data_IF_241046238675
#
_entry.id   IF_241046238675
#
_cell.length_a   1.000
_cell.length_b   1.000
_cell.length_c   1.000
_cell.angle_alpha   90.00
_cell.angle_beta   90.00
_cell.angle_gamma   90.00
#
_symmetry.space_group_name_H-M   'P 1'
#
loop_
_entity.id
_entity.type
_entity.pdbx_description
1 polymer ?
#
# COMPACT_ATOMS: atom_id res chain seq x y z
N UNK A 1 -13.20 11.31 -7.28
CA UNK A 1 -13.02 9.94 -6.39
C UNK A 1 -11.75 9.36 -6.38
N UNK A 2 -11.02 8.89 -5.51
CA UNK A 2 -10.15 8.14 -5.00
C UNK A 2 -9.93 6.68 -5.16
N UNK A 3 -9.26 5.90 -5.30
CA UNK A 3 -9.13 4.34 -5.43
C UNK A 3 -9.26 4.37 -4.16
N UNK A 4 -9.44 2.96 -3.68
CA UNK A 4 -9.39 2.10 -2.17
C UNK A 4 -10.44 2.79 -1.05
N UNK A 5 -9.36 3.87 -0.29
CA UNK A 5 -10.32 4.95 0.05
C UNK A 5 -10.71 6.16 0.28
N UNK A 6 -11.73 6.52 0.81
CA UNK A 6 -11.83 8.17 0.61
C UNK A 6 -12.52 9.23 2.28
N UNK A 7 -13.34 10.03 2.39
CA UNK A 7 -14.00 10.38 3.22
C UNK A 7 -14.92 9.68 3.75
N UNK A 8 -15.32 8.99 2.94
CA UNK A 8 -16.21 8.05 4.04
C UNK A 8 -15.65 6.60 4.68
N UNK A 9 -14.82 6.50 4.99
CA UNK A 9 -13.86 5.34 4.97
C UNK A 9 -13.99 5.26 6.68
N UNK A 10 -14.76 3.51 6.72
CA UNK A 10 -14.66 4.37 8.63
C UNK A 10 -13.59 3.06 9.10
N UNK A 11 -12.72 3.54 9.88
CA UNK A 11 -11.42 2.97 9.73
C UNK A 11 -11.45 2.33 11.63
N UNK A 12 -11.32 0.93 11.51
CA UNK A 12 -10.88 0.38 13.12
C UNK A 12 -9.54 0.01 13.17
N UNK A 13 -8.45 0.27 14.17
CA UNK A 13 -6.96 -0.27 14.70
C UNK A 13 -7.25 -1.95 15.06
N UNK A 14 -6.88 -2.77 14.61
CA UNK A 14 -6.31 -4.16 15.02
C UNK A 14 -4.72 -3.52 15.86
N UNK A 15 -4.75 -4.00 17.11
CA UNK A 15 -3.75 -3.53 18.16
C UNK A 15 -3.62 -2.49 18.59
N UNK A 16 -4.85 -1.37 18.90
CA UNK A 16 -5.06 -0.45 19.10
C UNK A 16 -4.42 0.11 20.32
N UNK A 17 -4.57 -0.65 21.42
CA UNK A 17 -3.76 0.10 22.35
C UNK A 17 -2.55 -0.39 22.84
N UNK A 18 -1.91 -0.63 21.62
CA UNK A 18 -0.17 -1.12 21.67
C UNK A 18 0.48 0.13 21.13
N UNK A 19 1.87 0.32 21.43
CA UNK A 19 2.88 1.27 21.39
C UNK A 19 2.50 1.99 19.87
N UNK A 20 2.24 1.28 18.29
CA UNK A 20 2.46 1.73 17.49
C UNK A 20 0.91 1.58 16.92
N UNK A 21 -0.27 1.12 17.18
CA UNK A 21 -1.75 1.21 17.19
C UNK A 21 -1.73 2.25 18.00
N UNK A 22 -1.24 2.53 18.66
CA UNK A 22 -1.90 4.10 19.98
C UNK A 22 -1.55 5.47 18.67
N UNK A 23 -0.09 5.64 18.79
CA UNK A 23 0.53 6.64 17.94
C UNK A 23 0.16 6.83 16.19
N UNK A 24 -0.03 5.67 15.48
CA UNK A 24 -0.15 5.64 13.98
C UNK A 24 -2.15 6.44 14.43
N UNK A 25 -2.24 5.99 14.90
CA UNK A 25 -4.17 6.09 15.77
C UNK A 25 -3.94 7.39 15.73
N UNK A 26 -3.53 8.53 16.46
CA UNK A 26 -3.36 9.79 16.86
C UNK A 26 -3.17 10.54 15.53
N UNK A 27 -2.20 10.02 14.76
CA UNK A 27 -1.89 10.53 13.37
C UNK A 27 -2.77 10.57 12.20
N UNK A 28 -3.92 9.70 12.18
CA UNK A 28 -4.40 9.45 11.69
C UNK A 28 -5.96 10.26 11.76
N UNK A 29 -6.31 10.02 13.05
CA UNK A 29 -7.37 11.10 13.81
C UNK A 29 -6.59 12.72 13.51
N UNK A 30 -5.81 12.76 13.68
CA UNK A 30 -5.09 14.05 13.46
C UNK A 30 -5.01 14.76 12.31
N UNK A 31 -5.02 13.38 10.98
CA UNK A 31 -4.97 13.64 9.88
C UNK A 31 -6.62 14.05 9.32
N UNK A 32 -7.47 13.58 9.82
CA UNK A 32 -8.70 13.92 9.78
C UNK A 32 -9.53 12.35 9.14
N UNK A 33 -9.37 11.03 9.58
CA UNK A 33 -8.98 9.85 9.01
C UNK A 33 -10.64 9.49 9.96
N UNK A 34 -11.13 9.14 9.49
CA UNK A 34 -12.78 8.30 10.81
C UNK A 34 -12.18 7.12 11.17
N UNK A 35 -11.07 7.04 12.64
CA UNK A 35 -11.24 5.84 13.02
C UNK A 35 -12.12 6.22 14.26
N UNK A 36 -13.10 4.95 14.11
CA UNK A 36 -14.43 5.10 15.06
C UNK A 36 -13.74 3.95 16.35
N UNK A 37 -12.89 3.41 16.22
CA UNK A 37 -12.35 2.46 17.13
C UNK A 37 -11.52 1.61 17.05
N UNK A 38 -10.99 0.54 17.90
CA UNK A 38 -10.01 -0.19 17.80
C UNK A 38 -10.31 -1.83 18.55
N UNK A 39 -9.77 -2.86 17.89
CA UNK A 39 -9.55 -4.04 18.89
C UNK A 39 -8.26 -4.30 19.10
N UNK A 40 -8.59 -4.92 20.89
CA UNK A 40 -7.10 -5.27 21.65
C UNK A 40 -7.64 -6.10 22.43
N UNK A 41 -7.51 -7.78 21.85
CA UNK A 41 -8.48 -8.51 22.85
C UNK A 41 -8.08 -8.27 24.44
N UNK A 42 -9.04 -8.70 25.18
CA UNK A 42 -9.16 -8.58 26.84
C UNK A 42 -9.23 -6.97 27.29
N UNK A 43 -9.35 -6.06 26.72
CA UNK A 43 -9.52 -4.74 26.57
C UNK A 43 -10.78 -4.58 26.37
N UNK A 44 -11.95 -5.23 25.93
CA UNK A 44 -13.11 -4.51 25.40
C UNK A 44 -13.61 -4.43 26.33
N UNK A 45 -14.69 -2.75 26.04
CA UNK A 45 -15.17 -2.11 26.79
C UNK A 45 -14.80 -1.31 27.80
N UNK A 46 -13.14 -0.58 27.22
CA UNK A 46 -12.31 0.48 27.62
C UNK A 46 -12.76 1.36 26.57
N UNK A 47 -12.11 2.48 27.01
CA UNK A 47 -11.74 3.75 26.09
C UNK A 47 -10.40 3.94 25.82
N UNK A 48 -9.86 3.95 24.53
CA UNK A 48 -8.47 4.57 24.15
C UNK A 48 -8.94 5.38 23.02
N UNK A 49 -8.12 6.85 23.33
CA UNK A 49 -8.27 8.03 22.48
C UNK A 49 -9.44 8.50 22.78
N UNK A 50 -10.29 8.47 23.31
CA UNK A 50 -11.50 8.81 23.07
C UNK A 50 -12.24 8.02 22.45
N UNK A 51 -12.02 6.57 21.99
CA UNK A 51 -12.90 5.73 21.21
C UNK A 51 -12.55 4.47 21.73
N UNK A 52 -13.68 3.97 21.22
CA UNK A 52 -14.11 2.31 22.13
C UNK A 52 -13.20 1.22 22.10
N UNK A 53 -12.60 0.56 22.42
CA UNK A 53 -12.06 -1.06 22.46
C UNK A 53 -13.00 -2.05 22.57
N UNK A 54 -12.63 -2.87 21.56
CA UNK A 54 -13.62 -3.67 21.23
C UNK A 54 -12.51 -5.30 21.42
N UNK A 55 -13.53 -6.38 21.70
CA UNK A 55 -12.40 -8.10 22.03
C UNK A 55 -12.18 -8.20 20.45
N UNK A 56 -12.87 -8.27 19.71
CA UNK A 56 -13.45 -8.95 18.18
C UNK A 56 -13.55 -8.14 17.11
N UNK A 57 -12.84 -8.08 15.89
CA UNK A 57 -13.39 -7.06 14.44
C UNK A 57 -15.10 -7.34 14.83
N UNK A 58 -16.05 -8.68 15.00
CA UNK A 58 -17.19 -8.42 14.52
C UNK A 58 -18.28 -7.73 15.94
N UNK A 59 -17.56 -7.57 16.71
CA UNK A 59 -17.95 -6.68 18.03
C UNK A 59 -17.77 -4.79 17.54
N UNK A 60 -16.25 -4.62 16.88
CA UNK A 60 -15.89 -3.45 16.21
C UNK A 60 -17.23 -3.07 14.94
N UNK A 61 -17.46 -3.71 14.41
CA UNK A 61 -18.15 -3.88 12.87
C UNK A 61 -19.57 -4.20 13.39
N UNK A 62 -20.03 -4.63 14.38
CA UNK A 62 -21.52 -4.72 14.72
C UNK A 62 -21.85 -3.24 15.60
N UNK A 63 -21.14 -2.60 16.24
CA UNK A 63 -21.17 -1.38 16.77
C UNK A 63 -20.86 -0.34 16.03
N UNK A 64 -19.84 -0.08 15.41
CA UNK A 64 -19.48 0.82 14.71
C UNK A 64 -20.11 1.17 13.11
N UNK A 65 -19.59 0.09 12.32
CA UNK A 65 -20.45 -0.33 10.76
C UNK A 65 -18.83 0.46 10.34
N UNK A 66 -17.75 0.17 10.68
CA UNK A 66 -16.26 -0.29 10.29
C UNK A 66 -16.46 -0.92 8.97
N UNK A 67 -15.63 -0.36 7.76
CA UNK A 67 -15.50 -1.26 6.64
C UNK A 67 -13.95 -1.48 6.30
N UNK A 68 -13.41 -0.20 6.84
CA UNK A 68 -11.24 -0.61 6.98
C UNK A 68 -10.85 -0.92 7.68
N UNK A 69 -10.02 -1.77 8.15
CA UNK A 69 -8.88 -2.23 9.03
C UNK A 69 -8.09 -1.79 8.98
N UNK A 70 -7.05 -1.53 9.94
CA UNK A 70 -5.67 -1.12 9.92
C UNK A 70 -5.08 -2.23 11.01
N UNK A 71 -4.00 -3.23 10.80
CA UNK A 71 -3.24 -3.89 11.62
C UNK A 71 -1.79 -3.51 12.32
N UNK A 72 -1.84 -3.37 13.41
CA UNK A 72 -0.18 -3.11 14.12
C UNK A 72 -0.05 -4.58 14.72
N UNK A 73 -0.48 -5.14 15.03
CA UNK A 73 0.19 -6.52 16.00
C UNK A 73 1.21 -7.21 15.76
N UNK A 74 1.95 -7.57 16.37
CA UNK A 74 3.00 -8.58 16.02
C UNK A 74 3.03 -9.96 14.98
N UNK A 75 4.12 -10.28 14.39
CA UNK A 75 3.75 -11.02 13.37
C UNK A 75 3.05 -12.35 13.67
N UNK A 76 3.15 -12.77 14.58
CA UNK A 76 2.69 -14.27 14.87
C UNK A 76 0.96 -14.41 15.08
N UNK A 77 0.34 -12.85 15.27
CA UNK A 77 -0.89 -12.66 15.10
C UNK A 77 -1.49 -11.81 13.47
N UNK A 78 -0.37 -11.61 13.09
CA UNK A 78 -1.09 -10.82 11.93
C UNK A 78 -2.42 -11.50 11.01
N UNK A 79 -1.59 -12.54 11.09
CA UNK A 79 -2.30 -13.75 9.81
C UNK A 79 -3.75 -13.34 10.40
N UNK A 80 -4.10 -14.23 11.80
CA UNK A 80 -5.38 -14.39 12.22
C UNK A 80 -5.81 -13.17 12.48
N UNK A 81 -5.44 -11.79 12.19
CA UNK A 81 -5.97 -10.30 12.41
C UNK A 81 -6.47 -10.33 11.07
N UNK A 82 -5.77 -10.58 9.97
CA UNK A 82 -5.81 -10.49 8.86
C UNK A 82 -7.58 -11.61 8.42
N UNK A 83 -7.78 -12.94 8.47
CA UNK A 83 -8.43 -13.50 8.38
C UNK A 83 -9.73 -12.91 9.30
N UNK A 84 -9.53 -12.86 10.54
CA UNK A 84 -10.92 -12.13 11.13
C UNK A 84 -11.39 -11.45 11.14
N UNK A 85 -10.63 -9.86 9.87
CA UNK A 85 -11.22 -8.92 9.50
C UNK A 85 -11.85 -9.53 7.89
N UNK A 86 -11.14 -10.03 7.48
CA UNK A 86 -11.79 -10.35 6.17
C UNK A 86 -13.16 -11.64 6.26
N UNK A 87 -12.98 -12.49 7.21
CA UNK A 87 -14.24 -13.21 7.73
C UNK A 87 -15.24 -12.29 7.91
N UNK A 88 -15.18 -11.27 9.07
CA UNK A 88 -16.15 -10.31 9.01
C UNK A 88 -16.90 -9.39 8.30
N UNK A 89 -16.20 -9.39 6.98
CA UNK A 89 -16.84 -8.62 5.90
C UNK A 89 -15.91 -7.65 5.97
N UNK A 90 -15.17 -6.98 6.15
CA UNK A 90 -14.34 -5.47 6.20
C UNK A 90 -13.58 -5.68 4.83
N UNK A 91 -14.14 -5.01 4.05
CA UNK A 91 -13.80 -4.65 2.53
C UNK A 91 -12.30 -4.09 2.36
N UNK A 92 -11.65 -3.23 3.18
CA UNK A 92 -10.38 -2.91 3.31
C UNK A 92 -9.65 -3.09 4.40
N UNK A 93 -8.16 -3.95 4.37
CA UNK A 93 -7.71 -4.57 5.05
C UNK A 93 -6.34 -4.01 4.99
N UNK A 94 -5.75 -3.23 5.89
CA UNK A 94 -4.10 -2.42 6.04
C UNK A 94 -3.25 -3.41 6.93
N UNK A 95 -2.03 -3.79 6.50
CA UNK A 95 -1.33 -5.47 7.65
C UNK A 95 -0.11 -4.24 6.76
N UNK A 96 0.16 -3.56 8.07
CA UNK A 96 1.97 -2.98 8.40
C UNK A 96 2.09 -3.87 8.59
N UNK A 97 2.42 -4.82 9.70
CA UNK A 97 3.22 -5.72 10.17
C UNK A 97 4.20 -6.47 8.89
N UNK A 98 5.61 -6.55 9.56
CA UNK A 98 6.22 -6.94 8.82
C UNK A 98 6.86 -8.53 9.12
N UNK A 99 7.57 -9.66 8.24
CA UNK A 99 7.60 -11.06 9.17
C UNK A 99 6.78 -11.63 9.38
N UNK A 100 5.67 -12.07 8.98
CA UNK A 100 4.31 -12.94 8.72
C UNK A 100 5.02 -14.20 7.76
N UNK A 101 5.00 -15.30 8.14
CA UNK A 101 5.85 -16.31 8.07
C UNK A 101 5.02 -16.73 6.40
N UNK A 102 5.65 -17.09 5.44
CA UNK A 102 4.94 -17.26 3.96
C UNK A 102 3.50 -18.28 4.10
N UNK A 103 3.73 -19.54 5.17
CA UNK A 103 2.65 -20.68 5.03
C UNK A 103 1.46 -19.79 5.29
N UNK A 104 1.68 -18.58 6.98
CA UNK A 104 0.26 -17.89 6.58
C UNK A 104 -0.30 -16.98 5.72
N UNK A 105 0.96 -16.42 5.08
CA UNK A 105 0.10 -15.75 4.05
C UNK A 105 -0.47 -16.32 2.79
N UNK A 106 -0.02 -18.09 2.92
CA UNK A 106 -0.96 -18.62 1.98
C UNK A 106 -2.12 -18.72 2.17
N UNK A 107 -2.89 -18.63 3.87
CA UNK A 107 -3.84 -19.10 4.20
C UNK A 107 -5.23 -17.81 3.91
N UNK A 108 -4.07 -16.90 4.55
CA UNK A 108 -4.50 -15.26 3.77
C UNK A 108 -5.16 -14.67 2.83
N UNK A 109 -4.39 -15.59 1.48
CA UNK A 109 -4.50 -15.17 0.64
C UNK A 109 -5.76 -16.25 -0.18
N UNK A 110 -6.06 -17.13 0.52
CA UNK A 110 -7.12 -17.91 0.50
C UNK A 110 -8.62 -17.45 1.21
N UNK A 111 -8.71 -16.93 2.53
CA UNK A 111 -9.30 -16.28 3.03
C UNK A 111 -10.09 -14.81 2.60
N UNK A 112 -9.13 -14.08 1.81
CA UNK A 112 -9.51 -12.99 1.27
C UNK A 112 -9.88 -12.98 -0.31
N UNK A 113 -9.84 -14.27 -0.29
CA UNK A 113 -10.32 -13.89 -1.79
C UNK A 113 -11.69 -14.66 -1.95
N UNK A 114 -12.36 -15.73 -0.85
CA UNK A 114 -12.95 -16.08 -0.58
C UNK A 114 -13.99 -15.29 -0.17
N UNK A 115 -13.78 -13.97 0.43
CA UNK A 115 -14.50 -12.89 1.45
C UNK A 115 -14.29 -11.42 0.32
N UNK A 116 -13.79 -11.44 -0.85
CA UNK A 116 -13.82 -10.31 -1.68
C UNK A 116 -12.75 -9.21 -1.05
N UNK A 117 -12.29 -9.21 0.23
CA UNK A 117 -11.94 -8.35 0.65
C UNK A 117 -10.47 -7.99 -0.01
N UNK A 118 -10.21 -6.28 0.07
CA UNK A 118 -8.65 -5.84 -0.62
C UNK A 118 -8.35 -6.36 0.43
N UNK A 119 -6.62 -6.06 0.47
CA UNK A 119 -5.94 -6.16 1.39
C UNK A 119 -4.34 -6.05 0.66
N UNK A 120 -4.07 -4.56 1.41
CA UNK A 120 -2.93 -3.65 1.26
C UNK A 120 -1.71 -4.51 2.14
N UNK A 121 -0.38 -4.96 1.66
CA UNK A 121 0.67 -5.22 2.72
C UNK A 121 0.48 -6.67 2.63
N UNK A 122 0.87 -7.40 3.17
CA UNK A 122 1.48 -7.05 4.45
C UNK A 122 2.89 -6.30 4.18
N UNK A 123 3.70 -5.39 5.66
CA UNK A 123 5.54 -5.18 5.20
C UNK A 123 5.39 -3.93 4.22
N UNK A 124 4.33 -3.10 4.50
CA UNK A 124 3.67 -1.94 3.52
C UNK A 124 3.79 -0.72 4.59
N UNK A 125 3.73 0.42 4.15
CA UNK A 125 3.87 2.22 4.44
C UNK A 125 2.07 2.16 4.80
N UNK A 126 1.22 1.49 3.98
CA UNK A 126 -0.39 1.46 3.89
C UNK A 126 -0.93 2.31 2.94
N UNK A 127 -1.84 3.20 3.17
CA UNK A 127 -2.91 3.65 1.53
C UNK A 127 -2.93 5.07 2.24
N UNK A 128 -2.89 6.26 1.46
CA UNK A 128 -3.46 7.48 1.77
C UNK A 128 -4.38 8.69 0.34
N UNK A 129 -5.16 8.75 0.41
CA UNK A 129 -5.83 9.96 -0.28
C UNK A 129 -5.73 11.10 0.46
N UNK A 130 -4.99 12.01 -0.21
CA UNK A 130 -4.57 13.47 0.66
C UNK A 130 -6.15 13.91 0.33
N UNK A 131 -6.00 14.53 1.64
CA UNK A 131 -7.05 15.31 2.23
C UNK A 131 -8.09 14.76 2.61
N UNK A 132 -8.51 13.15 2.30
CA UNK A 132 -9.41 12.87 2.81
C UNK A 132 -9.13 11.71 3.51
N UNK A 133 -8.18 10.68 3.41
CA UNK A 133 -8.35 9.45 4.37
C UNK A 133 -6.48 9.02 4.04
N UNK A 134 -5.91 8.92 5.50
CA UNK A 134 -4.64 8.16 5.58
C UNK A 134 -4.95 6.87 6.58
N UNK A 135 -4.62 5.85 6.16
CA UNK A 135 -4.56 4.41 6.58
C UNK A 135 -2.85 3.68 6.76
N UNK A 136 -2.50 3.91 7.61
CA UNK A 136 -0.86 3.34 8.15
C UNK A 136 -0.18 4.19 8.16
N UNK A 137 1.65 4.06 8.02
CA UNK A 137 2.62 5.07 8.60
C UNK A 137 3.22 6.33 7.86
N UNK A 138 2.55 6.12 6.70
CA UNK A 138 3.12 7.53 5.63
C UNK A 138 2.57 8.81 6.35
N UNK A 139 3.73 9.53 6.07
CA UNK A 139 3.65 11.05 7.00
C UNK A 139 2.37 11.75 6.16
N UNK A 140 1.43 12.27 6.95
CA UNK A 140 0.44 13.03 5.91
C UNK A 140 0.98 14.46 5.39
N UNK A 141 1.69 15.28 6.43
CA UNK A 141 2.38 16.69 6.02
C UNK A 141 3.30 16.49 4.49
N UNK A 142 3.30 15.28 3.82
CA UNK A 142 4.04 15.31 2.62
C UNK A 142 3.47 15.29 1.52
N UNK A 143 2.24 15.22 1.54
CA UNK A 143 1.16 14.61 0.72
C UNK A 143 0.41 16.18 0.45
N UNK A 144 -0.31 16.07 -1.13
CA UNK A 144 -1.23 17.27 -1.32
C UNK A 144 -2.01 16.54 -2.35
N UNK A 145 -3.43 16.83 -2.09
CA UNK A 145 -4.62 16.30 -3.33
C UNK A 145 -4.03 17.07 -4.62
N UNK A 146 -4.15 15.81 -5.43
CA UNK A 146 -3.96 15.90 -7.17
C UNK A 146 -4.44 14.97 -8.02
N UNK A 147 -3.29 15.20 -9.15
CA UNK A 147 -3.88 13.73 -10.01
C UNK A 147 -2.99 12.58 -10.59
N UNK A 148 -1.39 12.29 -9.66
CA UNK A 148 -0.64 11.59 -9.70
C UNK A 148 -1.27 10.08 -8.78
N UNK A 149 -1.65 9.05 -9.14
CA UNK A 149 -1.10 7.70 -8.46
C UNK A 149 0.36 7.30 -8.15
N UNK A 150 0.39 6.70 -6.82
CA UNK A 150 1.84 6.03 -6.76
C UNK A 150 1.61 5.00 -6.10
N UNK A 151 2.31 3.89 -7.09
CA UNK A 151 1.88 2.40 -6.92
C UNK A 151 3.48 2.06 -6.14
N UNK A 152 3.70 1.26 -5.06
CA UNK A 152 5.10 1.40 -4.22
C UNK A 152 5.28 -0.06 -3.75
N UNK A 153 6.24 -1.28 -3.91
CA UNK A 153 6.84 -1.71 -2.95
C UNK A 153 7.24 -1.49 -1.91
N UNK A 154 8.35 -0.20 -2.26
CA UNK A 154 9.31 0.86 -1.15
C UNK A 154 8.44 1.56 -0.16
N UNK A 155 8.48 1.62 1.40
CA UNK A 155 8.37 2.22 2.02
C UNK A 155 8.72 4.37 1.93
N UNK A 156 10.03 4.44 1.74
CA UNK A 156 10.86 5.41 1.15
C UNK A 156 10.38 5.99 0.24
N UNK A 157 10.74 4.40 -1.13
CA UNK A 157 10.59 5.58 -1.99
C UNK A 157 9.45 6.06 -2.49
N UNK A 158 8.14 5.47 -2.03
CA UNK A 158 7.07 6.38 -1.66
C UNK A 158 6.74 7.58 -1.68
N UNK A 159 7.83 7.72 -0.41
CA UNK A 159 8.03 9.41 0.38
C UNK A 159 8.76 9.90 -0.60
N UNK A 160 9.78 9.38 -1.69
CA UNK A 160 10.47 10.59 -2.49
C UNK A 160 9.29 10.73 -3.43
N UNK A 161 8.94 9.83 -4.32
CA UNK A 161 7.87 10.19 -4.85
C UNK A 161 6.95 11.16 -4.60
N UNK A 162 6.47 11.19 -3.44
CA UNK A 162 5.45 11.73 -3.05
C UNK A 162 5.75 13.57 -2.74
N UNK A 163 6.89 13.79 -2.09
CA UNK A 163 7.73 14.46 -2.04
C UNK A 163 7.80 15.60 -3.06
N UNK A 164 8.26 14.97 -4.46
CA UNK A 164 8.94 15.46 -5.57
C UNK A 164 7.40 15.61 -6.23
N UNK A 165 6.11 15.07 -6.06
CA UNK A 165 5.21 15.21 -7.14
C UNK A 165 4.60 16.87 -6.49
N UNK A 166 4.28 16.57 -4.85
CA UNK A 166 4.11 17.85 -4.46
C UNK A 166 4.73 19.01 -4.97
N UNK A 167 6.22 18.79 -4.38
CA UNK A 167 6.90 20.26 -4.76
C UNK A 167 6.83 20.84 -6.21
N UNK A 168 6.54 19.80 -7.11
CA UNK A 168 5.78 20.49 -8.79
C UNK A 168 4.07 20.81 -8.27
N UNK A 169 3.53 20.72 -7.93
CA UNK A 169 2.42 20.97 -7.63
C UNK A 169 1.64 19.45 -8.49
N UNK A 170 2.07 18.85 -8.52
CA UNK A 170 1.19 18.44 -9.23
C UNK A 170 -0.12 17.01 -8.24
N UNK A 171 0.74 16.63 -7.17
CA UNK A 171 -0.37 15.93 -6.02
C UNK A 171 -0.35 14.69 -6.05
N UNK A 172 -1.11 14.47 -5.46
CA UNK A 172 -1.51 12.87 -5.82
C UNK A 172 -3.04 12.42 -5.16
N UNK A 173 -3.67 11.90 -6.26
CA UNK A 173 -4.96 11.42 -5.94
C UNK A 173 -4.67 10.33 -4.83
N UNK A 174 -4.16 9.01 -5.04
CA UNK A 174 -4.12 8.11 -4.08
C UNK A 174 -2.38 7.52 -4.08
N UNK A 175 -2.06 6.97 -3.06
CA UNK A 175 -0.55 6.54 -2.55
C UNK A 175 -1.22 5.22 -1.97
N UNK A 176 -0.77 4.01 -2.74
CA UNK A 176 -0.57 3.17 -2.21
C UNK A 176 0.80 1.80 -2.19
N UNK A 177 0.82 1.76 -0.76
CA UNK A 177 2.46 0.62 -0.41
C UNK A 177 1.90 -0.46 -0.56
N UNK A 178 1.99 -1.12 -1.44
CA UNK A 178 1.14 -2.54 -1.96
C UNK A 178 2.89 -3.57 -0.95
N UNK A 179 3.73 -3.29 -0.31
CA UNK A 179 4.35 -3.87 0.28
C UNK A 179 5.50 -4.97 -0.40
N UNK A 180 6.63 -4.96 0.34
CA UNK A 180 8.16 -6.08 -0.04
C UNK A 180 8.12 -7.44 -0.04
N UNK A 181 6.89 -7.82 0.74
CA UNK A 181 6.98 -9.28 0.92
C UNK A 181 6.33 -10.11 -0.50
N UNK A 182 6.96 -11.89 -0.73
CA UNK A 182 6.75 -12.30 -1.71
C UNK A 182 5.48 -12.70 -2.04
N UNK A 183 4.70 -12.86 -0.73
CA UNK A 183 3.22 -13.37 -0.60
C UNK A 183 2.39 -11.62 -0.36
N UNK A 184 1.80 -11.35 -0.54
CA UNK A 184 0.79 -9.79 -0.50
C UNK A 184 -0.31 -9.95 -0.77
N UNK A 185 -0.78 -8.97 -0.55
CA UNK A 185 -2.58 -8.57 -1.01
C UNK A 185 -2.34 -8.26 -2.25
N UNK A 186 -2.74 -6.82 -2.28
CA UNK A 186 -2.80 -6.25 -3.83
C UNK A 186 -1.21 -6.45 -4.64
N UNK A 187 -1.71 -6.43 -6.12
CA UNK A 187 -0.43 -6.42 -7.06
C UNK A 187 -0.45 -5.29 -7.21
N UNK A 188 0.64 -4.86 -8.55
CA UNK A 188 0.55 -3.50 -9.42
C UNK A 188 -0.60 -3.73 -10.39
N UNK A 189 -0.88 -4.96 -10.84
CA UNK A 189 -1.69 -5.08 -11.81
C UNK A 189 -3.31 -4.41 -10.98
N UNK A 190 -3.82 -4.84 -9.67
CA UNK A 190 -5.08 -4.33 -9.53
C UNK A 190 -5.11 -2.62 -9.17
N UNK A 191 -3.91 -2.53 -8.30
CA UNK A 191 -3.78 -1.02 -8.44
C UNK A 191 -3.70 -0.11 -10.00
N UNK A 192 -2.92 -0.55 -11.05
CA UNK A 192 -2.70 -0.10 -12.14
C UNK A 192 -4.47 0.01 -12.75
N UNK A 193 -5.26 -0.95 -12.28
CA UNK A 193 -6.59 -1.40 -13.31
C UNK A 193 -7.35 -0.08 -12.39
N UNK A 194 -7.32 -0.31 -11.67
CA UNK A 194 -8.14 0.97 -10.17
C UNK A 194 -7.59 2.17 -10.51
N UNK A 195 -6.41 2.85 -11.00
CA UNK A 195 -5.87 3.92 -11.35
C UNK A 195 -6.22 4.17 -12.88
N UNK A 196 -6.28 3.69 -13.79
CA UNK A 196 -6.66 3.64 -15.16
C UNK A 196 -8.10 4.04 -15.10
N UNK A 197 -9.34 3.50 -14.57
CA UNK A 197 -10.54 3.92 -14.24
C UNK A 197 -10.79 5.08 -13.58
N UNK A 198 -10.19 5.53 -12.35
CA UNK A 198 -10.12 6.45 -11.33
C UNK A 198 -10.07 7.76 -12.77
N UNK A 199 -11.09 8.91 -12.92
CA UNK A 199 -11.05 10.17 -13.58
C UNK A 199 -10.09 11.14 -13.04
N UNK A 200 -9.94 11.02 -12.22
CA UNK A 200 -8.99 11.64 -11.09
C UNK A 200 -7.72 11.88 -11.48
N UNK A 201 -7.38 10.93 -11.69
CA UNK A 201 -5.80 9.89 -11.83
C UNK A 201 -5.49 10.11 -13.45
N UNK A 202 -3.90 11.07 -13.48
CA UNK A 202 -4.05 11.96 -14.83
C UNK A 202 -2.43 10.92 -15.11
N UNK A 203 -1.64 10.71 -14.41
CA UNK A 203 -0.34 9.43 -14.30
C UNK A 203 -0.32 8.43 -13.25
N UNK A 204 0.39 7.56 -13.38
CA UNK A 204 0.67 7.02 -12.12
C UNK A 204 2.32 7.04 -11.95
N UNK A 205 2.85 6.61 -10.69
CA UNK A 205 4.75 6.53 -10.62
C UNK A 205 4.53 5.34 -10.09
N UNK A 206 4.85 4.04 -10.74
CA UNK A 206 5.30 3.00 -10.29
C UNK A 206 6.62 2.84 -9.62
N UNK A 207 7.60 2.59 -8.33
CA UNK A 207 8.06 2.11 -7.66
C UNK A 207 8.41 0.51 -7.45
N UNK A 208 9.37 -0.15 -7.95
CA UNK A 208 9.70 -1.96 -7.81
C UNK A 208 10.68 -1.98 -7.94
N UNK A 209 11.16 -2.56 -7.38
CA UNK A 209 12.48 -3.59 -6.96
C UNK A 209 13.21 -4.83 -7.40
N UNK A 210 14.75 -5.24 -7.41
CA UNK A 210 14.65 -6.52 -7.69
C UNK A 210 14.02 -7.51 -6.56
N UNK A 211 13.96 -8.40 -7.57
CA UNK A 211 13.50 -9.74 -7.04
C UNK A 211 11.99 -10.23 -7.47
N UNK A 212 11.48 -11.73 -7.93
CA UNK A 212 10.30 -12.05 -8.31
C UNK A 212 10.09 -11.31 -9.97
N UNK A 213 8.82 -11.50 -9.99
CA UNK A 213 8.38 -10.92 -11.39
C UNK A 213 7.63 -10.15 -11.44
N UNK A 214 6.86 -9.33 -10.36
CA UNK A 214 5.89 -8.87 -10.80
C UNK A 214 5.81 -7.78 -11.27
N UNK A 215 6.96 -6.49 -11.88
CA UNK A 215 7.10 -5.55 -12.61
C UNK A 215 6.79 -6.48 -14.01
N UNK A 216 7.54 -7.24 -14.15
CA UNK A 216 7.08 -7.82 -15.78
C UNK A 216 5.99 -8.34 -16.21
N UNK A 217 5.42 -8.58 -15.60
CA UNK A 217 3.63 -9.46 -15.62
C UNK A 217 3.23 -7.96 -15.23
N UNK A 218 3.22 -6.92 -14.70
CA UNK A 218 2.79 -5.61 -14.75
C UNK A 218 3.11 -4.84 -15.89
N UNK A 219 4.40 -5.42 -16.52
CA UNK A 219 4.87 -4.69 -17.62
C UNK A 219 3.69 -5.15 -18.93
N UNK A 220 3.68 -6.63 -18.88
CA UNK A 220 2.66 -6.90 -19.95
C UNK A 220 1.10 -6.43 -20.11
N UNK A 221 1.16 -6.48 -18.59
CA UNK A 221 -0.82 -5.85 -18.50
C UNK A 221 -0.87 -4.70 -19.13
N UNK A 222 0.73 -3.54 -18.52
CA UNK A 222 0.34 -2.01 -19.09
C UNK A 222 -0.08 -1.90 -20.48
N UNK A 223 1.06 -2.56 -21.14
CA UNK A 223 1.29 -2.78 -22.76
C UNK A 223 -0.11 -2.71 -22.91
N UNK A 224 -1.16 -4.00 -22.70
CA UNK A 224 -2.57 -3.92 -23.43
C UNK A 224 -3.63 -3.43 -22.83
N UNK A 225 -3.81 -2.89 -21.59
CA UNK A 225 -4.37 -2.35 -21.00
C UNK A 225 -4.62 -0.73 -19.78
N UNK A 226 -3.01 -0.33 -20.01
CA UNK A 226 -2.82 1.07 -19.29
C UNK A 226 -2.92 2.00 -20.74
N UNK A 227 -3.62 3.06 -20.50
CA UNK A 227 -3.38 4.43 -21.65
C UNK A 227 -2.85 5.63 -20.93
N UNK A 228 -2.87 5.89 -19.42
CA UNK A 228 -2.42 6.64 -19.03
C UNK A 228 -0.78 6.79 -18.56
N UNK A 229 -0.43 7.94 -18.81
CA UNK A 229 1.29 7.96 -18.92
C UNK A 229 1.77 7.18 -17.56
N UNK A 230 2.88 6.46 -17.49
CA UNK A 230 3.48 6.04 -16.51
C UNK A 230 5.25 6.08 -16.12
N UNK A 231 5.17 6.11 -15.10
CA UNK A 231 6.75 7.00 -14.62
C UNK A 231 7.00 5.36 -14.30
N UNK A 232 8.67 5.19 -14.19
CA UNK A 232 8.89 3.78 -13.41
C UNK A 232 10.31 4.22 -12.61
N UNK A 233 10.47 3.82 -11.54
CA UNK A 233 11.22 3.55 -11.02
C UNK A 233 11.62 2.01 -10.43
N UNK A 234 12.93 1.56 -10.43
CA UNK A 234 13.34 0.29 -10.56
C UNK A 234 14.59 -0.22 -9.35
N UNK A 235 14.47 0.10 -8.01
CA UNK A 235 15.79 0.01 -6.96
C UNK A 235 16.14 -1.43 -6.67
N UNK A 236 17.55 -0.97 -6.70
CA UNK A 236 18.51 -2.16 -6.57
C UNK A 236 19.48 -2.77 -8.14
N UNK A 237 19.54 -2.08 -8.72
CA UNK A 237 20.90 -1.86 -9.82
C UNK A 237 21.62 -2.57 -9.65
N UNK A 238 22.73 -2.19 -8.31
CA UNK A 238 23.78 -2.55 -8.22
C UNK A 238 23.75 -3.24 -7.37
N UNK A 239 22.57 -3.71 -6.78
CA UNK A 239 22.45 -5.58 -5.47
C UNK A 239 23.01 -6.19 -6.18
N UNK A 240 23.90 -6.98 -5.46
CA UNK A 240 24.87 -7.99 -5.81
C UNK A 240 23.57 -9.62 -5.35
N UNK A 241 24.07 -10.59 -6.70
CA UNK A 241 23.39 -11.63 -6.64
C UNK A 241 22.85 -12.41 -5.16
N UNK A 242 22.05 -13.00 -4.98
CA UNK A 242 22.23 -14.21 -3.50
C UNK A 242 21.88 -13.38 -2.39
N UNK A 243 22.01 -11.89 -2.42
CA UNK A 243 21.86 -11.08 -1.14
C UNK A 243 20.57 -10.24 -0.79
N UNK A 244 20.05 -10.95 -0.45
CA UNK A 244 18.34 -10.29 0.16
C UNK A 244 18.94 -8.41 0.76
N UNK A 245 18.10 -7.84 -0.05
CA UNK A 245 18.38 -6.30 -0.11
C UNK A 245 17.38 -5.59 0.67
N UNK A 246 17.16 -5.89 2.14
CA UNK A 246 16.04 -5.25 2.70
C UNK A 246 14.86 -6.15 3.04
N UNK A 247 13.83 -5.69 1.67
CA UNK A 247 12.63 -6.71 2.08
C UNK A 247 12.72 -7.92 1.84
N UNK A 248 11.64 -9.02 2.44
CA UNK A 248 12.21 -10.39 1.92
C UNK A 248 12.05 -11.20 0.36
N UNK A 249 11.34 -10.26 -0.27
CA UNK A 249 11.36 -10.54 -1.98
C UNK A 249 12.04 -9.96 -2.50
N UNK A 250 13.06 -8.98 -2.14
CA UNK A 250 14.47 -8.23 -2.59
C UNK A 250 15.67 -9.18 -2.97
N UNK A 251 15.45 -10.35 -3.39
CA UNK A 251 16.84 -10.89 -3.77
C UNK A 251 16.95 -11.52 -5.46
N UNK A 252 18.20 -11.02 -5.82
CA UNK A 252 18.42 -11.51 -7.23
C UNK A 252 18.78 -13.11 -7.00
N UNK A 253 17.86 -14.24 -7.34
CA UNK A 253 18.27 -15.93 -7.44
C UNK A 253 18.37 -16.48 -8.91
N UNK A 254 19.64 -16.98 -8.94
CA UNK A 254 19.61 -17.80 -10.28
C UNK A 254 19.57 -17.18 -11.67
N UNK A 255 19.72 -15.64 -11.37
CA UNK A 255 20.00 -14.81 -12.37
C UNK A 255 18.54 -14.34 -13.00
N UNK A 256 17.51 -14.57 -12.37
CA UNK A 256 16.57 -13.95 -12.26
C UNK A 256 16.16 -12.76 -10.83
N UNK A 257 15.03 -12.01 -11.67
CA UNK A 257 14.69 -10.59 -10.22
C UNK A 257 15.91 -9.62 -10.69
N UNK A 258 16.30 -9.22 -11.77
CA UNK A 258 17.41 -8.60 -11.82
C UNK A 258 16.53 -7.23 -12.43
N UNK A 259 17.01 -5.83 -11.75
CA UNK A 259 16.46 -4.66 -11.76
C UNK A 259 16.43 -4.26 -12.89
N UNK A 260 17.59 -4.49 -14.37
CA UNK A 260 17.87 -4.21 -15.83
C UNK A 260 16.71 -5.27 -16.51
N UNK A 261 16.49 -5.85 -15.93
CA UNK A 261 15.84 -7.29 -17.15
C UNK A 261 14.16 -6.23 -16.80
N UNK A 262 13.70 -6.18 -15.57
CA UNK A 262 12.90 -4.95 -15.14
C UNK A 262 12.33 -3.85 -15.71
N UNK A 263 13.52 -2.98 -15.75
CA UNK A 263 13.57 -1.84 -16.75
C UNK A 263 13.38 -1.91 -18.08
N UNK A 264 14.12 -2.94 -18.88
CA UNK A 264 13.92 -3.16 -20.11
C UNK A 264 12.09 -3.78 -20.36
N UNK A 265 11.80 -4.63 -19.56
CA UNK A 265 10.76 -4.58 -19.59
C UNK A 265 9.62 -3.78 -20.06
N UNK A 266 9.07 -2.44 -18.46
CA UNK A 266 8.80 -1.53 -18.41
C UNK A 266 8.82 -0.53 -19.23
N UNK A 267 10.27 -0.34 -20.03
CA UNK A 267 10.54 0.37 -21.53
C UNK A 267 9.53 0.11 -22.66
N UNK A 268 10.05 -1.40 -22.74
CA UNK A 268 8.94 -1.70 -23.95
C UNK A 268 7.38 -1.64 -23.92
N UNK A 269 6.93 -1.55 -22.61
CA UNK A 269 5.71 -1.23 -22.13
C UNK A 269 4.95 0.09 -22.57
N UNK A 270 6.33 0.92 -22.63
CA UNK A 270 5.49 2.20 -22.96
C UNK A 270 6.19 3.46 -21.40
N UNK A 271 6.99 2.86 -20.79
CA UNK A 271 6.83 3.24 -18.97
C UNK A 271 8.19 4.23 -19.45
N UNK A 272 7.92 5.10 -19.25
CA UNK A 272 9.13 5.90 -18.98
C UNK A 272 9.90 5.70 -17.84
N UNK A 273 10.77 5.58 -17.58
CA UNK A 273 12.19 4.66 -16.62
C UNK A 273 12.65 6.35 -15.75
N UNK A 274 12.43 7.01 -14.90
CA UNK A 274 13.24 7.45 -14.25
C UNK A 274 14.88 6.88 -14.09
N UNK A 275 16.04 7.43 -13.96
CA UNK A 275 17.41 7.18 -14.17
C UNK A 275 17.47 7.06 -12.73
N UNK A 276 17.35 8.08 -11.64
CA UNK A 276 17.74 8.31 -10.41
C UNK A 276 16.18 8.45 -9.54
N UNK A 277 16.51 7.69 -8.50
CA UNK A 277 14.70 7.78 -7.49
C UNK A 277 14.77 9.48 -7.58
N UNK A 278 15.49 10.36 -7.32
CA UNK A 278 15.38 11.64 -7.76
C UNK A 278 14.93 12.63 -8.53
N UNK A 279 14.47 11.54 -9.62
CA UNK A 279 13.94 12.30 -10.93
C UNK A 279 12.45 11.55 -11.37
N UNK A 280 11.92 10.94 -9.91
CA UNK A 280 10.31 10.23 -10.64
C UNK A 280 9.45 11.79 -10.86
N UNK A 281 9.30 12.43 -10.14
CA UNK A 281 8.75 13.60 -10.24
C UNK A 281 8.87 14.28 -11.62
N UNK A 282 10.39 14.67 -11.80
CA UNK A 282 10.40 15.42 -13.05
C UNK A 282 10.30 14.88 -14.37
N UNK A 283 10.42 13.20 -14.40
CA UNK A 283 9.78 12.13 -15.32
C UNK A 283 8.25 12.14 -15.53
N UNK A 284 7.75 11.76 -14.48
CA UNK A 284 6.22 12.16 -14.60
C UNK A 284 5.94 13.56 -15.17
N UNK A 285 6.05 14.55 -14.42
CA UNK A 285 5.79 15.87 -15.27
C UNK A 285 6.01 16.36 -16.40
N UNK A 286 7.21 15.71 -17.21
CA UNK A 286 7.76 16.04 -18.64
C UNK A 286 6.31 14.86 -19.58
N UNK A 287 6.05 13.64 -19.41
CA UNK A 287 5.30 12.96 -19.44
C UNK A 287 3.49 13.39 -19.72
N UNK A 288 3.15 14.34 -18.67
CA UNK A 288 2.27 14.99 -18.77
C UNK A 288 1.77 16.47 -19.61
N UNK A 289 3.65 16.73 -20.15
CA UNK A 289 3.46 18.04 -20.72
C UNK A 289 3.06 17.52 -22.31
N UNK A 290 3.23 16.32 -22.76
CA UNK A 290 3.12 15.67 -24.10
C UNK A 290 1.50 15.90 -24.19
#
# INVERSE_FOLDING_TARGET
MSILINKSTRLICQGFTGKQGTFHSEQAIAYGTKLIGGVTPGKGGSLHLNLPVFNTVRDAIKTTGANASVIYVPPAFAADSIIEASEEGIEIIVCITEGIPIQDMINVKAAIRANQSKLIGPNCPGVITPGECKIGIMPGSIHLPGSIGIISKSGTLTYEAVQQTTMLGLGQSTCVGIGGDPIKGLNFIECLQMFEEDKNTKGVILVGEIGGSDEEVAAEYIKQHIKKPIAGYIAGITAPEGKRMGHAGAIISQGSGLAIDKIKALEKAGVSMSKSPADMGLTMQALLKK
#
